data_IF_308401247737
#
_entry.id   IF_308401247737
#
_cell.length_a   1.000
_cell.length_b   1.000
_cell.length_c   1.000
_cell.angle_alpha   90.00
_cell.angle_beta   90.00
_cell.angle_gamma   90.00
#
_symmetry.space_group_name_H-M   'P 1'
#
loop_
_entity.id
_entity.type
_entity.pdbx_description
1 polymer ?
#
# COMPACT_ATOMS: atom_id res chain seq x y z
N UNK A 1 -13.02 11.18 4.96
CA UNK A 1 -11.76 10.06 5.07
C UNK A 1 -10.80 9.73 3.61
N UNK A 2 -9.63 10.78 3.77
CA UNK A 2 -8.80 10.97 2.86
C UNK A 2 -7.78 9.79 2.70
N UNK A 3 -7.40 9.44 1.55
CA UNK A 3 -5.84 8.53 0.79
C UNK A 3 -5.74 9.28 -0.25
N UNK A 4 -4.43 8.58 -0.56
CA UNK A 4 -3.18 9.09 -1.57
C UNK A 4 -2.92 7.89 -2.11
N UNK A 5 -2.83 7.74 -3.18
CA UNK A 5 -1.58 7.03 -3.72
C UNK A 5 -0.37 7.26 -4.52
N UNK A 6 0.98 6.59 -4.43
CA UNK A 6 1.58 7.24 -5.03
C UNK A 6 2.85 6.38 -4.91
N UNK A 7 4.18 6.18 -5.68
CA UNK A 7 5.58 6.09 -5.27
C UNK A 7 5.89 6.37 -4.29
N UNK A 8 6.42 5.26 -3.95
CA UNK A 8 6.98 5.40 -2.02
C UNK A 8 8.32 6.29 -2.15
N UNK A 9 8.88 5.96 -3.23
CA UNK A 9 10.53 6.81 -3.68
C UNK A 9 10.37 8.43 -4.16
N UNK A 10 9.45 8.38 -5.23
CA UNK A 10 9.18 9.44 -6.31
C UNK A 10 8.19 10.69 -5.19
N UNK A 11 9.08 11.34 -3.88
CA UNK A 11 7.82 11.59 -3.15
C UNK A 11 7.52 12.60 -2.61
N UNK A 12 6.64 13.23 -3.56
CA UNK A 12 5.80 13.74 -2.52
C UNK A 12 4.48 13.44 -1.40
N UNK A 13 5.29 12.06 -0.86
CA UNK A 13 4.02 11.41 0.01
C UNK A 13 4.60 12.45 1.48
N UNK A 14 6.51 11.95 1.31
CA UNK A 14 6.75 12.72 2.70
C UNK A 14 6.26 14.17 3.13
N UNK A 15 6.24 15.34 1.81
CA UNK A 15 5.99 16.48 1.46
C UNK A 15 4.15 16.97 2.12
N UNK A 16 3.52 15.59 1.59
CA UNK A 16 1.93 15.61 2.42
C UNK A 16 1.97 15.44 3.44
N UNK A 17 3.03 14.62 4.33
CA UNK A 17 2.87 14.38 5.62
C UNK A 17 3.41 15.71 6.57
N UNK A 18 3.82 16.79 5.86
CA UNK A 18 4.04 17.93 6.50
C UNK A 18 3.05 19.16 6.10
N UNK A 19 2.02 18.48 5.42
CA UNK A 19 0.91 19.94 5.07
C UNK A 19 -0.05 19.58 6.65
N UNK A 20 -0.69 20.82 6.65
CA UNK A 20 -1.46 21.33 7.80
C UNK A 20 -2.57 20.10 8.32
N UNK A 21 -3.22 19.30 6.91
CA UNK A 21 -4.46 18.43 6.91
C UNK A 21 -3.76 17.50 5.78
N UNK A 22 -3.16 16.62 6.46
CA UNK A 22 -2.67 15.21 5.82
C UNK A 22 -3.54 14.37 5.26
N UNK A 23 -3.16 13.69 3.99
CA UNK A 23 -4.63 12.82 3.55
C UNK A 23 -4.42 11.53 5.08
N UNK A 24 -5.48 10.88 5.42
CA UNK A 24 -5.57 10.16 6.52
C UNK A 24 -4.93 8.55 6.08
N UNK A 25 -4.65 8.35 4.94
CA UNK A 25 -4.32 6.90 4.90
C UNK A 25 -3.33 7.08 3.44
N UNK A 26 -2.12 5.94 3.12
CA UNK A 26 -1.83 6.22 2.36
C UNK A 26 -1.61 4.70 1.30
N UNK A 27 -1.91 4.57 0.45
CA UNK A 27 -1.45 3.43 -0.41
C UNK A 27 -0.10 3.83 -1.34
N UNK A 28 1.23 3.42 -0.73
CA UNK A 28 2.26 3.49 -1.84
C UNK A 28 2.55 2.29 -2.29
N UNK A 29 2.95 2.60 -3.19
CA UNK A 29 3.74 1.50 -4.25
C UNK A 29 5.52 1.23 -3.92
N UNK A 30 5.80 0.16 -3.60
CA UNK A 30 7.39 0.18 -2.87
C UNK A 30 7.39 -1.50 -3.45
N UNK A 31 8.01 -1.58 -4.74
CA UNK A 31 8.05 -2.79 -5.07
C UNK A 31 9.28 -3.48 -4.92
N UNK A 32 9.28 -4.09 -3.21
CA UNK A 32 10.61 -4.46 -2.60
C UNK A 32 10.11 -5.92 -2.28
N UNK A 33 9.06 -6.41 -2.91
CA UNK A 33 8.88 -7.84 -2.69
C UNK A 33 8.60 -8.76 -1.05
N UNK A 34 8.28 -7.03 -0.48
CA UNK A 34 8.24 -7.03 0.89
C UNK A 34 6.81 -6.96 1.62
N UNK A 35 5.77 -8.02 1.69
CA UNK A 35 4.87 -7.21 2.81
C UNK A 35 4.70 -6.91 3.83
N UNK A 36 5.81 -5.75 4.23
CA UNK A 36 5.54 -5.24 5.31
C UNK A 36 5.25 -3.97 5.06
N UNK A 37 4.57 -3.09 5.93
CA UNK A 37 4.43 -1.81 5.79
C UNK A 37 5.09 -0.95 6.72
N UNK A 38 5.89 -1.61 7.83
CA UNK A 38 7.09 -1.24 8.12
C UNK A 38 8.08 -0.90 7.51
N UNK A 39 8.76 -1.61 6.50
CA UNK A 39 10.11 -1.78 5.46
C UNK A 39 9.83 -1.17 3.99
N UNK A 40 9.10 0.43 4.39
CA UNK A 40 9.05 1.23 3.42
C UNK A 40 10.57 1.86 3.56
N UNK A 41 11.61 1.98 2.42
CA UNK A 41 12.65 2.87 2.30
C UNK A 41 12.49 3.88 2.19
N UNK A 42 11.88 4.58 1.54
CA UNK A 42 11.58 5.99 1.05
C UNK A 42 10.65 6.93 1.85
N UNK A 43 9.43 6.17 2.65
CA UNK A 43 8.46 6.80 3.31
C UNK A 43 9.24 6.60 4.84
N UNK A 44 9.37 8.16 5.44
CA UNK A 44 9.45 8.05 6.85
C UNK A 44 8.85 7.36 7.94
N UNK A 45 9.48 6.85 8.79
CA UNK A 45 9.04 5.19 9.81
C UNK A 45 7.85 5.96 10.82
N UNK A 46 7.52 7.41 10.99
CA UNK A 46 6.65 7.76 11.81
C UNK A 46 5.56 8.48 10.80
N UNK A 47 5.61 8.56 9.83
CA UNK A 47 4.69 8.93 8.46
C UNK A 47 3.50 7.89 8.54
N UNK A 48 2.51 7.51 8.89
CA UNK A 48 0.89 7.13 8.73
C UNK A 48 1.13 5.58 9.33
N UNK A 49 2.03 5.82 10.56
CA UNK A 49 3.05 4.55 11.14
C UNK A 49 1.74 3.90 11.31
N UNK A 50 0.22 4.57 12.29
CA UNK A 50 -0.72 3.79 12.76
C UNK A 50 -2.00 3.14 12.32
N UNK A 51 -1.92 2.31 11.39
CA UNK A 51 -2.66 1.75 10.83
C UNK A 51 -3.56 2.36 9.68
N UNK A 52 -2.37 3.07 9.27
CA UNK A 52 -2.97 4.24 7.93
C UNK A 52 -2.08 3.67 6.84
N UNK A 53 -1.65 2.62 6.68
CA UNK A 53 -0.52 2.54 5.74
C UNK A 53 -1.21 1.20 4.32
N UNK A 54 -1.08 1.58 3.21
CA UNK A 54 -1.43 -0.17 2.14
C UNK A 54 -0.21 0.24 1.13
N UNK A 55 0.38 -0.87 1.23
CA UNK A 55 1.46 -1.24 0.35
C UNK A 55 1.27 -2.36 -0.52
N UNK A 56 1.67 -1.54 -1.75
CA UNK A 56 1.70 -2.67 -3.13
C UNK A 56 3.28 -2.65 -3.48
N UNK A 57 3.62 -4.21 -2.75
CA UNK A 57 4.94 -4.91 -2.46
C UNK A 57 5.16 -5.40 -3.73
N UNK A 58 4.69 -5.37 -4.53
CA UNK A 58 5.26 -6.08 -5.89
C UNK A 58 3.75 -5.42 -6.88
N UNK A 59 4.37 -5.43 -8.04
CA UNK A 59 3.31 -5.05 -9.50
C UNK A 59 3.94 -5.18 -10.59
N UNK A 60 2.81 -5.24 -11.71
CA UNK A 60 3.51 -5.44 -13.06
C UNK A 60 4.21 -6.97 -12.92
N UNK A 61 3.09 -7.99 -12.50
CA UNK A 61 3.85 -9.58 -12.91
C UNK A 61 2.92 -10.33 -13.62
N UNK A 62 2.67 -11.12 -14.26
CA UNK A 62 2.15 -12.00 -15.14
C UNK A 62 1.85 -13.72 -13.81
N UNK A 63 0.64 -13.35 -13.88
CA UNK A 63 0.05 -15.04 -12.98
C UNK A 63 -1.19 -15.55 -14.13
N UNK A 64 -0.82 -17.09 -14.37
CA UNK A 64 -1.56 -17.43 -15.33
C UNK A 64 -2.98 -18.30 -14.57
N UNK A 65 -4.14 -18.07 -14.79
CA UNK A 65 -5.02 -18.77 -14.12
C UNK A 65 -5.97 -19.76 -14.96
N UNK A 66 -6.15 -20.98 -14.29
CA UNK A 66 -6.79 -22.12 -15.81
C UNK A 66 -6.87 -21.03 -17.40
N UNK A 67 -5.32 -20.93 -17.47
CA UNK A 67 -4.68 -20.86 -18.81
C UNK A 67 -5.05 -19.38 -19.38
N UNK A 68 -5.53 -18.30 -18.53
CA UNK A 68 -5.17 -17.01 -18.98
C UNK A 68 -4.34 -16.46 -17.78
N UNK A 69 -3.35 -15.83 -18.87
CA UNK A 69 -2.37 -14.89 -18.27
C UNK A 69 -3.16 -13.64 -18.11
N UNK A 70 -2.82 -12.84 -16.55
CA UNK A 70 -3.12 -11.75 -16.21
C UNK A 70 -1.75 -10.85 -15.89
N UNK A 71 -2.10 -9.57 -16.00
CA UNK A 71 -0.85 -8.98 -15.20
C UNK A 71 -1.14 -8.33 -14.03
N UNK A 72 -1.05 -8.13 -12.88
CA UNK A 72 -1.58 -7.84 -11.41
C UNK A 72 -0.70 -7.38 -10.73
N UNK A 73 -1.27 -6.56 -9.51
CA UNK A 73 -0.66 -6.34 -8.16
C UNK A 73 -0.62 -6.87 -7.39
N UNK A 74 0.00 -7.20 -6.25
CA UNK A 74 -0.08 -7.36 -4.89
C UNK A 74 0.49 -6.46 -3.97
N UNK A 75 -0.92 -6.50 -2.72
CA UNK A 75 -0.80 -5.21 -2.15
C UNK A 75 -1.00 -5.95 -0.90
N UNK A 76 -0.42 -5.34 0.41
CA UNK A 76 -1.19 -5.44 1.98
C UNK A 76 -1.11 -4.23 2.58
N UNK A 77 -2.13 -4.39 3.50
CA UNK A 77 -2.80 -3.74 4.05
C UNK A 77 -2.34 -3.48 5.69
N UNK A 78 -2.11 -2.28 6.31
CA UNK A 78 -2.18 -2.02 8.15
C UNK A 78 -3.07 -1.01 7.93
N UNK A 79 -4.48 -1.70 8.88
CA UNK A 79 -5.32 -0.78 8.21
C UNK A 79 -6.53 -1.11 8.56
N UNK A 80 -8.01 -0.33 8.64
CA UNK A 80 -9.10 -0.92 8.81
C UNK A 80 -9.36 -0.91 7.03
N UNK A 81 -9.97 -2.12 7.05
CA UNK A 81 -10.76 -2.48 5.69
C UNK A 81 -12.19 -2.89 5.68
N UNK A 82 -12.69 -2.76 4.37
CA UNK A 82 -14.26 -2.49 4.26
C UNK A 82 -14.63 -3.74 4.64
N UNK A 83 -15.46 -4.94 4.89
CA UNK A 83 -15.95 -5.99 4.84
C UNK A 83 -16.37 -6.25 3.47
N UNK A 84 -16.00 -7.58 2.91
CA UNK A 84 -16.40 -7.92 1.71
C UNK A 84 -16.99 -9.11 1.42
N UNK A 85 -18.31 -9.06 2.00
CA UNK A 85 -18.95 -10.39 2.63
C UNK A 85 -18.27 -11.58 2.77
N UNK A 86 -17.63 -11.58 3.74
CA UNK A 86 -16.69 -12.54 4.01
C UNK A 86 -15.04 -12.83 3.40
N UNK A 87 -14.98 -12.36 2.23
CA UNK A 87 -14.07 -12.30 1.31
C UNK A 87 -13.05 -11.12 1.68
N UNK A 88 -11.92 -11.63 2.48
CA UNK A 88 -10.39 -10.74 2.18
C UNK A 88 -9.83 -10.30 1.12
N UNK A 89 -9.76 -9.39 0.54
CA UNK A 89 -9.31 -9.13 -0.97
C UNK A 89 -7.61 -8.50 -0.99
N UNK A 90 -7.49 -8.36 0.54
CA UNK A 90 -5.82 -7.98 0.38
C UNK A 90 -5.32 -8.40 1.94
N UNK A 91 -4.26 -9.01 1.86
CA UNK A 91 -3.45 -9.70 2.81
C UNK A 91 -2.95 -8.32 3.55
N UNK A 92 -2.77 -8.95 5.14
CA UNK A 92 -2.59 -8.04 6.42
C UNK A 92 -1.02 -7.76 5.92
N UNK A 93 -0.51 -6.82 6.29
CA UNK A 93 0.60 -6.20 6.63
C UNK A 93 1.38 -6.54 7.98
N UNK A 94 3.07 -6.71 8.41
CA UNK A 94 2.96 -6.43 9.66
C UNK A 94 3.77 -4.95 9.56
#
# INVERSE_FOLDING_TARGET
MSGVYGSACNSYLNDLASMARPPRFIWAANWDDNPSTSAFSCVSGGHWSNHQRLKQYKGDYNETWRGVIINIDSNCANGPLAPTGGLNSASVCN
#
